data_IF_249793190699
#
_entry.id   IF_249793190699
#
_cell.length_a   1.000
_cell.length_b   1.000
_cell.length_c   1.000
_cell.angle_alpha   90.00
_cell.angle_beta   90.00
_cell.angle_gamma   90.00
#
_symmetry.space_group_name_H-M   'P 1'
#
loop_
_entity.id
_entity.type
_entity.pdbx_description
1 polymer ?
#
# COMPACT_ATOMS: atom_id res chain seq x y z
N UNK A 1 -5.61 27.56 28.92
CA UNK A 1 -5.41 27.41 27.35
C UNK A 1 -6.31 26.14 26.89
N UNK A 2 -7.00 26.38 26.76
CA UNK A 2 -8.05 24.90 26.08
C UNK A 2 -8.32 24.64 24.57
N UNK A 3 -6.69 23.99 24.24
CA UNK A 3 -6.68 23.59 22.59
C UNK A 3 -7.81 23.21 21.86
N UNK A 4 -8.57 24.11 21.51
CA UNK A 4 -9.51 23.03 20.99
C UNK A 4 -9.83 22.19 19.88
N UNK A 5 -9.13 20.80 20.25
CA UNK A 5 -9.08 19.90 18.56
C UNK A 5 -10.30 20.06 18.28
N UNK A 6 -9.98 20.74 16.50
CA UNK A 6 -11.00 20.73 15.88
C UNK A 6 -11.57 19.13 16.13
N UNK A 7 -13.25 19.31 15.96
CA UNK A 7 -13.74 17.83 15.77
C UNK A 7 -13.54 17.34 14.34
N UNK A 8 -12.85 16.22 14.73
CA UNK A 8 -12.54 15.65 13.24
C UNK A 8 -13.76 15.29 12.85
N UNK A 9 -14.29 15.58 11.14
CA UNK A 9 -15.16 15.40 10.92
C UNK A 9 -14.96 13.87 10.49
N UNK A 10 -15.80 12.89 10.78
CA UNK A 10 -15.58 11.14 10.05
C UNK A 10 -16.14 11.40 8.80
N UNK A 11 -17.14 12.40 8.30
CA UNK A 11 -17.49 12.04 7.20
C UNK A 11 -16.57 12.31 6.48
N UNK A 12 -15.80 13.22 6.14
CA UNK A 12 -14.89 13.37 5.18
C UNK A 12 -13.88 12.17 4.61
N UNK A 13 -14.14 10.57 5.03
CA UNK A 13 -13.31 9.47 4.42
C UNK A 13 -14.56 8.37 4.18
N UNK A 14 -16.07 8.98 4.38
CA UNK A 14 -16.99 7.88 4.18
C UNK A 14 -17.75 8.82 3.18
N UNK A 15 -17.55 9.61 1.99
CA UNK A 15 -18.07 10.24 1.05
C UNK A 15 -18.14 8.93 0.15
N UNK A 16 -19.60 9.09 -0.61
CA UNK A 16 -20.37 8.25 -1.15
C UNK A 16 -20.95 9.14 -2.38
N UNK A 17 -20.51 8.44 -3.63
CA UNK A 17 -20.77 9.14 -4.59
C UNK A 17 -21.76 8.07 -5.29
N UNK A 18 -22.57 8.34 -6.00
CA UNK A 18 -23.74 8.06 -6.72
C UNK A 18 -23.50 6.30 -7.14
N UNK A 19 -23.70 5.59 -7.79
CA UNK A 19 -23.02 4.21 -8.51
C UNK A 19 -23.37 4.49 -9.62
N UNK A 20 -23.14 5.27 -9.97
CA UNK A 20 -22.83 5.60 -11.73
C UNK A 20 -21.52 5.70 -12.23
N UNK A 21 -22.00 4.67 -13.38
CA UNK A 21 -21.04 4.47 -14.23
C UNK A 21 -20.85 4.46 -15.59
N UNK A 22 -20.23 4.65 -16.43
CA UNK A 22 -20.30 4.31 -17.99
C UNK A 22 -20.44 2.95 -18.02
N UNK A 23 -19.80 1.75 -17.55
CA UNK A 23 -19.88 0.56 -17.58
C UNK A 23 -19.15 -0.36 -16.21
N UNK A 24 -19.99 -1.11 -16.26
CA UNK A 24 -19.61 -2.51 -15.00
C UNK A 24 -19.35 -3.77 -15.60
N UNK A 25 -18.63 -4.26 -15.55
CA UNK A 25 -18.41 -6.01 -16.24
C UNK A 25 -19.07 -6.59 -14.87
N UNK A 26 -19.64 -8.09 -16.00
CA UNK A 26 -20.81 -8.79 -14.62
C UNK A 26 -19.87 -9.27 -13.38
N UNK A 27 -20.52 -9.43 -12.31
CA UNK A 27 -19.64 -10.40 -11.91
C UNK A 27 -18.99 -11.61 -12.14
N UNK A 28 -18.04 -12.26 -11.34
CA UNK A 28 -16.88 -13.37 -11.82
C UNK A 28 -15.64 -12.96 -12.20
N UNK A 29 -15.29 -14.38 -12.79
CA UNK A 29 -13.88 -14.55 -13.10
C UNK A 29 -13.84 -15.30 -14.22
N UNK A 30 -14.47 -14.87 -15.23
CA UNK A 30 -14.47 -16.30 -16.54
C UNK A 30 -13.48 -15.55 -17.78
N UNK A 31 -12.86 -16.58 -18.94
CA UNK A 31 -12.73 -16.41 -19.93
C UNK A 31 -12.80 -14.71 -20.32
N UNK A 32 -14.54 -15.15 -21.01
CA UNK A 32 -15.08 -13.98 -21.38
C UNK A 32 -15.15 -12.95 -21.20
N UNK A 33 -14.72 -12.86 -19.37
CA UNK A 33 -14.63 -11.29 -18.83
C UNK A 33 -13.21 -10.62 -18.78
N UNK A 34 -12.52 -11.47 -18.79
CA UNK A 34 -11.06 -11.17 -19.00
C UNK A 34 -10.85 -10.40 -20.78
N UNK A 35 -11.40 -11.08 -21.27
CA UNK A 35 -11.60 -10.87 -22.98
C UNK A 35 -12.18 -9.39 -23.12
N UNK A 36 -13.40 -9.50 -22.18
CA UNK A 36 -13.97 -7.96 -21.96
C UNK A 36 -13.68 -6.40 -21.45
N UNK A 37 -12.45 -7.41 -20.63
CA UNK A 37 -11.88 -5.81 -19.61
C UNK A 37 -10.96 -5.51 -20.67
N UNK A 38 -10.03 -6.66 -21.05
CA UNK A 38 -8.49 -6.38 -22.53
C UNK A 38 -9.43 -5.78 -23.68
N UNK A 39 -10.66 -6.15 -24.01
CA UNK A 39 -11.90 -4.64 -25.13
C UNK A 39 -11.65 -3.35 -24.62
N UNK A 40 -12.46 -3.25 -23.04
CA UNK A 40 -12.36 -1.80 -22.47
C UNK A 40 -11.07 -1.21 -22.51
N UNK A 41 -10.23 -1.75 -21.97
CA UNK A 41 -9.03 -1.50 -21.82
C UNK A 41 -7.97 -1.05 -23.37
N UNK A 42 -8.58 -1.57 -24.50
CA UNK A 42 -7.72 -1.64 -25.71
C UNK A 42 -6.14 -1.74 -25.64
N UNK A 43 -6.08 -3.07 -24.87
CA UNK A 43 -4.84 -3.71 -24.77
C UNK A 43 -4.26 -4.58 -26.04
N UNK A 44 -3.04 -4.20 -26.00
CA UNK A 44 -2.32 -5.45 -27.24
C UNK A 44 -2.48 -6.34 -27.50
N UNK A 45 -2.10 -7.32 -28.23
CA UNK A 45 -2.58 -8.98 -28.29
C UNK A 45 -1.65 -9.32 -26.86
N UNK A 46 -0.16 -8.87 -27.03
CA UNK A 46 0.57 -9.74 -25.77
C UNK A 46 -0.10 -9.41 -24.58
N UNK A 47 -0.82 -8.09 -24.35
CA UNK A 47 -1.28 -8.50 -22.67
C UNK A 47 -2.67 -8.90 -23.00
N UNK A 48 -3.71 -8.92 -24.23
CA UNK A 48 -4.73 -9.84 -23.65
C UNK A 48 -4.10 -11.43 -23.44
N UNK A 49 -2.89 -11.95 -24.17
CA UNK A 49 -2.75 -13.43 -23.84
C UNK A 49 -2.17 -13.25 -22.59
N UNK A 50 -1.08 -12.39 -22.16
CA UNK A 50 -0.74 -12.55 -20.53
C UNK A 50 -1.78 -12.18 -19.73
N UNK A 51 -3.12 -11.59 -19.83
CA UNK A 51 -4.18 -11.15 -18.78
C UNK A 51 -4.91 -13.38 -18.94
N UNK A 52 -4.90 -13.69 -19.94
CA UNK A 52 -5.68 -15.21 -20.33
C UNK A 52 -4.96 -15.92 -19.35
N UNK A 53 -3.31 -15.99 -19.86
CA UNK A 53 -2.60 -17.04 -19.02
C UNK A 53 -2.60 -16.37 -17.58
N UNK A 54 -2.57 -15.79 -17.20
CA UNK A 54 -2.59 -14.85 -15.23
C UNK A 54 -4.06 -15.89 -15.04
N UNK A 55 -5.10 -16.07 -15.89
CA UNK A 55 -6.03 -16.62 -15.49
C UNK A 55 -6.11 -18.10 -15.50
N UNK A 56 -5.33 -18.57 -16.16
CA UNK A 56 -5.01 -19.92 -16.30
C UNK A 56 -4.44 -20.41 -15.14
N UNK A 57 -3.44 -19.75 -14.69
CA UNK A 57 -2.56 -19.99 -13.53
C UNK A 57 -3.30 -20.18 -12.54
N UNK A 58 -4.15 -18.52 -12.07
CA UNK A 58 -4.97 -18.33 -11.00
C UNK A 58 -6.04 -20.01 -10.97
N UNK A 59 -6.88 -20.28 -11.88
CA UNK A 59 -7.38 -21.26 -12.03
C UNK A 59 -6.56 -22.63 -11.32
N UNK A 60 -5.32 -22.50 -11.13
CA UNK A 60 -4.53 -24.07 -10.87
C UNK A 60 -3.67 -23.47 -9.57
N UNK A 61 -3.50 -22.32 -9.44
CA UNK A 61 -3.12 -22.41 -7.45
C UNK A 61 -3.93 -22.78 -6.38
N UNK A 62 -3.61 -22.61 -5.51
CA UNK A 62 -4.67 -23.22 -4.54
C UNK A 62 -4.72 -21.70 -3.71
N UNK A 63 -5.81 -21.33 -2.74
CA UNK A 63 -5.67 -20.49 -1.57
C UNK A 63 -4.61 -20.99 -0.54
N UNK A 64 -3.92 -19.55 0.12
CA UNK A 64 -3.08 -19.31 1.41
C UNK A 64 -4.18 -20.44 2.21
N UNK A 65 -3.45 -21.32 2.91
CA UNK A 65 -3.49 -22.04 3.94
C UNK A 65 -3.39 -21.58 5.30
N UNK A 66 -2.72 -20.34 5.30
CA UNK A 66 -2.15 -19.39 6.50
C UNK A 66 -2.42 -18.33 6.71
N UNK A 67 -2.61 -17.76 7.18
CA UNK A 67 -3.03 -16.04 7.76
C UNK A 67 -4.46 -15.76 7.80
N UNK A 68 -4.91 -14.61 7.75
CA UNK A 68 -6.73 -14.88 8.20
C UNK A 68 -7.68 -15.43 7.57
N UNK A 69 -8.87 -16.06 7.58
CA UNK A 69 -9.79 -16.91 6.95
C UNK A 69 -10.21 -16.13 6.04
N UNK A 70 -10.16 -16.63 4.50
CA UNK A 70 -10.49 -16.01 3.30
C UNK A 70 -11.71 -16.65 3.05
N UNK A 71 -12.50 -17.36 3.79
CA UNK A 71 -13.96 -18.22 3.46
C UNK A 71 -14.94 -17.82 2.76
N UNK A 72 -14.91 -16.11 3.36
CA UNK A 72 -15.72 -14.87 2.73
C UNK A 72 -15.40 -14.62 1.29
N UNK A 73 -14.23 -14.79 0.91
CA UNK A 73 -13.98 -13.65 -0.54
C UNK A 73 -14.85 -15.20 -1.77
N UNK A 74 -15.37 -14.30 -2.40
CA UNK A 74 -16.33 -15.05 -2.99
C UNK A 74 -16.33 -14.08 -4.40
N UNK A 75 -15.41 -15.05 -5.26
CA UNK A 75 -15.05 -14.04 -6.82
C UNK A 75 -16.63 -13.91 -7.92
N UNK A 76 -16.95 -14.95 -7.53
CA UNK A 76 -18.71 -14.93 -8.01
C UNK A 76 -19.64 -13.08 -7.57
N UNK A 77 -19.12 -13.23 -6.69
CA UNK A 77 -19.86 -11.76 -6.11
C UNK A 77 -19.09 -10.60 -6.32
N UNK A 78 -18.18 -10.76 -7.49
CA UNK A 78 -17.03 -9.25 -7.30
C UNK A 78 -17.43 -8.74 -8.64
N UNK A 79 -17.32 -7.87 -9.14
CA UNK A 79 -17.35 -7.20 -10.54
C UNK A 79 -15.72 -6.53 -10.45
N UNK A 80 -15.10 -7.28 -11.21
CA UNK A 80 -13.44 -7.17 -11.80
C UNK A 80 -13.47 -5.87 -12.17
N UNK A 81 -14.02 -5.48 -12.53
CA UNK A 81 -13.96 -3.69 -13.58
C UNK A 81 -15.13 -2.78 -13.16
N UNK A 82 -14.59 -1.84 -13.32
CA UNK A 82 -15.70 -0.73 -13.24
C UNK A 82 -15.21 0.90 -13.99
N UNK A 83 -15.79 0.98 -14.85
CA UNK A 83 -15.15 2.62 -15.45
C UNK A 83 -16.27 3.43 -15.07
N UNK A 84 -15.62 4.91 -14.27
CA UNK A 84 -16.51 5.58 -14.13
C UNK A 84 -17.08 6.36 -15.24
N UNK A 85 -17.92 7.59 -14.89
CA UNK A 85 -18.13 8.86 -16.11
C UNK A 85 -16.89 9.41 -15.94
N UNK A 86 -15.86 9.16 -16.50
CA UNK A 86 -14.98 10.20 -16.58
C UNK A 86 -13.41 9.83 -17.88
N UNK A 87 -13.15 10.65 -18.03
CA UNK A 87 -11.76 10.23 -18.61
C UNK A 87 -10.55 10.51 -18.12
N UNK A 88 -9.42 10.42 -18.62
CA UNK A 88 -8.60 11.06 -17.73
C UNK A 88 -8.00 12.30 -18.30
N UNK A 89 -8.04 12.82 -17.27
CA UNK A 89 -8.07 14.66 -17.53
C UNK A 89 -6.64 15.20 -17.09
N UNK A 90 -6.09 16.48 -17.74
CA UNK A 90 -4.92 16.86 -16.90
C UNK A 90 -4.98 18.50 -16.09
N UNK A 91 -6.29 18.78 -15.75
CA UNK A 91 -6.93 19.35 -15.03
C UNK A 91 -8.38 19.14 -14.02
N UNK A 92 -8.22 19.45 -13.01
CA UNK A 92 -9.41 19.00 -11.73
C UNK A 92 -10.48 19.76 -12.72
N UNK A 93 -10.22 20.78 -13.31
CA UNK A 93 -11.38 21.58 -13.47
C UNK A 93 -12.45 20.79 -15.02
N UNK A 94 -11.81 20.13 -15.23
CA UNK A 94 -12.28 18.79 -16.42
C UNK A 94 -12.48 17.93 -15.87
N UNK A 95 -12.29 17.77 -14.32
CA UNK A 95 -13.21 16.13 -14.06
C UNK A 95 -14.37 16.39 -13.45
N UNK A 96 -15.18 15.65 -13.32
CA UNK A 96 -17.08 15.73 -12.99
C UNK A 96 -16.76 15.96 -11.71
N UNK A 97 -17.72 17.16 -11.14
CA UNK A 97 -17.88 17.69 -9.98
C UNK A 97 -17.52 16.75 -8.56
N UNK A 98 -18.82 15.58 -9.05
CA UNK A 98 -18.34 14.63 -8.02
C UNK A 98 -17.61 14.14 -7.57
N UNK A 99 -17.02 14.10 -8.35
CA UNK A 99 -15.44 13.17 -8.67
C UNK A 99 -14.51 14.14 -7.64
N UNK A 100 -14.30 15.17 -8.13
CA UNK A 100 -13.66 16.38 -7.88
C UNK A 100 -13.54 16.58 -6.86
N UNK A 101 -14.83 17.25 -5.79
CA UNK A 101 -15.53 16.52 -5.03
C UNK A 101 -15.19 16.28 -3.34
N UNK A 102 -14.93 14.58 -4.08
CA UNK A 102 -14.07 13.66 -3.05
C UNK A 102 -12.65 13.96 -3.10
N UNK A 103 -12.20 13.96 -4.31
CA UNK A 103 -10.80 14.30 -3.88
C UNK A 103 -10.00 15.40 -3.26
N UNK A 104 -11.31 16.70 -3.24
CA UNK A 104 -10.88 18.19 -2.77
C UNK A 104 -11.04 17.96 -1.15
N UNK A 105 -11.79 17.37 -0.87
CA UNK A 105 -12.76 16.67 0.40
C UNK A 105 -11.35 15.73 1.25
N UNK A 106 -10.68 14.73 0.20
CA UNK A 106 -9.77 14.27 0.70
C UNK A 106 -8.08 15.21 0.55
N UNK A 107 -8.10 16.25 0.21
CA UNK A 107 -6.78 17.02 0.32
C UNK A 107 -6.08 17.30 -0.87
N UNK A 108 -6.08 16.82 -2.35
CA UNK A 108 -5.74 15.96 -2.83
C UNK A 108 -5.23 17.04 -4.14
N UNK A 109 -5.91 17.82 -4.25
CA UNK A 109 -5.58 19.23 -5.00
C UNK A 109 -4.87 19.83 -4.42
N UNK A 110 -4.95 20.23 -2.90
CA UNK A 110 -4.20 21.41 -2.37
C UNK A 110 -2.90 20.79 -2.16
N UNK A 111 -2.35 19.48 -1.76
CA UNK A 111 -1.51 18.96 -1.85
C UNK A 111 -0.35 18.82 -2.76
N UNK A 112 -1.17 18.47 -4.12
CA UNK A 112 -0.98 18.88 -5.13
C UNK A 112 -0.02 20.01 -5.68
N UNK A 113 -0.85 21.12 -5.55
CA UNK A 113 -0.02 22.42 -5.58
C UNK A 113 1.22 23.22 -4.52
N UNK A 114 0.94 22.56 -3.42
CA UNK A 114 1.80 22.79 -2.00
C UNK A 114 3.04 21.74 -1.88
N UNK A 115 3.10 20.77 -1.85
CA UNK A 115 3.96 19.86 -1.68
C UNK A 115 4.36 18.58 -3.00
N UNK A 116 3.60 18.39 -3.81
CA UNK A 116 3.53 17.33 -4.66
C UNK A 116 4.45 18.17 -6.00
N UNK A 117 5.43 17.09 -6.94
CA UNK A 117 5.43 17.05 -8.24
C UNK A 117 4.76 16.78 -9.46
N UNK A 118 3.89 16.01 -8.82
CA UNK A 118 2.65 15.39 -9.85
C UNK A 118 1.94 14.61 -9.11
N UNK A 119 0.99 14.55 -9.41
CA UNK A 119 -0.55 13.52 -8.78
C UNK A 119 -0.93 12.68 -9.82
N UNK A 120 -1.42 11.56 -9.85
CA UNK A 120 -2.37 10.73 -10.09
C UNK A 120 -3.28 10.32 -9.56
N UNK A 121 -4.59 10.55 -9.94
CA UNK A 121 -5.80 10.06 -9.18
C UNK A 121 -7.25 9.12 -10.12
N UNK A 122 -6.86 8.02 -9.54
CA UNK A 122 -8.05 6.67 -10.09
C UNK A 122 -9.17 6.99 -9.47
N UNK A 123 -10.10 6.63 -9.75
CA UNK A 123 -11.47 6.36 -9.20
C UNK A 123 -11.83 5.16 -9.77
N UNK A 124 -12.53 4.22 -8.43
CA UNK A 124 -12.62 2.54 -9.36
C UNK A 124 -11.75 2.15 -10.13
N UNK A 125 -11.59 1.50 -11.38
CA UNK A 125 -11.13 1.06 -12.23
C UNK A 125 -10.26 2.07 -13.45
N UNK A 126 -10.03 3.20 -13.20
CA UNK A 126 -9.82 4.37 -13.95
C UNK A 126 -8.79 5.38 -13.62
N UNK A 127 -7.49 5.49 -13.82
CA UNK A 127 -7.09 7.29 -13.83
C UNK A 127 -8.07 7.89 -14.17
N UNK A 128 -8.28 8.96 -13.32
CA UNK A 128 -9.24 10.52 -13.96
C UNK A 128 -8.59 11.74 -13.95
N UNK A 129 -7.10 11.59 -13.28
CA UNK A 129 -6.53 13.16 -13.48
C UNK A 129 -5.21 12.62 -13.42
N UNK A 130 -4.71 12.94 -14.00
CA UNK A 130 -2.64 12.48 -13.88
C UNK A 130 -2.27 14.46 -14.35
N UNK A 131 -0.83 14.51 -13.64
CA UNK A 131 -0.56 15.91 -13.99
C UNK A 131 0.98 15.33 -13.62
N UNK A 132 1.66 16.15 -14.06
CA UNK A 132 3.84 16.46 -14.02
C UNK A 132 4.15 17.41 -13.81
N UNK A 133 4.88 17.93 -13.16
CA UNK A 133 5.55 19.11 -13.56
C UNK A 133 6.77 18.91 -14.49
N UNK A 134 6.69 20.29 -15.43
CA UNK A 134 7.13 20.33 -16.97
C UNK A 134 9.02 19.98 -16.47
N UNK A 135 9.04 20.22 -16.08
CA UNK A 135 10.88 20.54 -15.45
C UNK A 135 11.19 18.90 -15.10
N UNK A 136 10.45 18.51 -14.57
CA UNK A 136 10.87 16.66 -14.40
C UNK A 136 10.63 15.75 -16.35
N UNK A 137 9.67 16.24 -16.85
CA UNK A 137 9.09 16.10 -17.90
C UNK A 137 10.64 16.02 -18.91
N UNK A 138 11.51 17.43 -18.63
CA UNK A 138 12.18 18.05 -19.50
C UNK A 138 13.69 17.31 -19.32
N UNK A 139 13.32 16.57 -18.22
CA UNK A 139 14.25 16.13 -17.52
C UNK A 139 14.59 14.21 -17.79
N UNK A 140 13.54 13.93 -18.62
CA UNK A 140 12.98 12.75 -18.84
C UNK A 140 12.08 11.55 -18.14
N UNK A 141 11.79 12.17 -17.12
CA UNK A 141 11.19 11.44 -16.12
C UNK A 141 9.73 11.39 -16.64
N UNK A 142 9.19 9.89 -16.79
CA UNK A 142 7.97 9.44 -17.41
C UNK A 142 6.97 9.03 -15.98
N UNK A 143 5.77 9.61 -15.90
CA UNK A 143 5.30 9.26 -14.95
C UNK A 143 3.61 9.59 -15.63
N UNK A 144 3.10 8.61 -15.60
CA UNK A 144 1.58 8.16 -16.21
C UNK A 144 0.82 7.14 -15.67
N UNK A 145 -0.26 6.88 -16.35
CA UNK A 145 -1.20 5.48 -16.12
C UNK A 145 -0.31 4.55 -16.65
N UNK A 146 -0.74 3.16 -16.12
CA UNK A 146 0.01 1.72 -16.73
C UNK A 146 -0.54 1.46 -17.80
N UNK A 147 -1.46 1.73 -18.16
CA UNK A 147 -2.49 1.64 -19.74
C UNK A 147 -1.72 2.20 -20.32
N UNK A 148 -1.66 3.43 -20.05
CA UNK A 148 -0.54 4.57 -21.62
C UNK A 148 0.61 4.21 -21.82
N UNK A 149 1.63 3.49 -20.67
CA UNK A 149 2.77 3.09 -20.42
C UNK A 149 2.57 1.58 -21.00
N UNK A 150 1.59 0.88 -21.40
CA UNK A 150 1.96 -0.53 -21.98
C UNK A 150 1.54 0.09 -23.72
N UNK A 151 0.77 1.54 -23.85
CA UNK A 151 0.77 1.32 -25.35
C UNK A 151 2.16 2.54 -25.66
N UNK A 152 2.51 3.14 -24.86
CA UNK A 152 3.39 4.12 -25.32
C UNK A 152 4.70 3.96 -25.01
N UNK A 153 5.07 2.82 -24.35
CA UNK A 153 6.67 2.20 -23.62
C UNK A 153 6.04 0.85 -23.14
N UNK A 154 5.95 0.35 -24.50
CA UNK A 154 5.67 -1.15 -24.33
C UNK A 154 6.95 -1.95 -24.37
N UNK A 155 8.04 -1.92 -24.68
CA UNK A 155 9.55 -2.44 -24.32
C UNK A 155 9.79 -2.03 -22.57
N UNK A 156 9.87 -0.98 -22.33
CA UNK A 156 9.86 -0.76 -20.68
C UNK A 156 8.85 -1.37 -20.28
N UNK A 157 7.65 -1.77 -20.36
CA UNK A 157 6.59 -2.32 -19.86
C UNK A 157 7.09 -3.83 -19.78
N UNK A 158 7.56 -4.56 -21.12
CA UNK A 158 7.52 -5.76 -21.29
C UNK A 158 8.79 -6.50 -20.98
N UNK A 159 9.85 -5.77 -20.36
CA UNK A 159 10.91 -6.20 -19.86
C UNK A 159 10.80 -5.96 -17.90
N UNK A 160 9.62 -5.33 -17.23
CA UNK A 160 9.86 -5.51 -16.09
C UNK A 160 8.20 -5.94 -15.59
N UNK A 161 6.89 -5.79 -16.21
CA UNK A 161 6.01 -5.87 -15.93
C UNK A 161 6.27 -7.22 -15.66
N UNK A 162 5.00 -7.64 -14.07
CA UNK A 162 5.21 -9.09 -13.81
C UNK A 162 6.50 -9.83 -13.62
N UNK A 163 7.59 -9.09 -13.62
CA UNK A 163 9.02 -9.74 -13.33
C UNK A 163 9.33 -9.69 -11.90
N UNK A 164 9.10 -9.15 -10.77
CA UNK A 164 9.48 -8.65 -9.62
C UNK A 164 8.46 -9.41 -8.82
N UNK A 165 7.53 -9.71 -9.46
CA UNK A 165 6.23 -10.37 -8.83
C UNK A 165 5.52 -11.12 -9.93
N UNK A 166 6.43 -12.56 -10.29
CA UNK A 166 5.81 -13.17 -11.13
C UNK A 166 4.66 -13.57 -10.77
N UNK A 167 3.64 -13.81 -12.29
CA UNK A 167 2.03 -14.05 -12.02
C UNK A 167 2.12 -15.57 -11.11
N UNK A 168 2.72 -16.63 -11.29
CA UNK A 168 2.83 -17.77 -10.40
C UNK A 168 2.99 -17.50 -9.36
N UNK A 169 3.67 -16.58 -8.36
CA UNK A 169 3.94 -16.13 -6.80
C UNK A 169 2.91 -16.75 -5.83
N UNK A 170 1.95 -16.18 -6.22
CA UNK A 170 0.13 -16.94 -5.19
C UNK A 170 -0.66 -16.24 -6.00
N UNK A 171 -2.05 -17.25 -5.80
CA UNK A 171 -3.36 -17.19 -6.48
C UNK A 171 -3.96 -15.35 -6.63
N UNK A 172 -3.38 -14.45 -5.67
CA UNK A 172 -3.90 -13.43 -5.72
C UNK A 172 -3.14 -12.21 -7.05
N UNK A 173 -1.95 -12.32 -6.56
CA UNK A 173 -1.04 -12.36 -7.84
C UNK A 173 -1.47 -12.74 -9.51
N UNK A 174 -1.72 -14.09 -9.30
CA UNK A 174 -2.48 -14.30 -10.66
C UNK A 174 -4.09 -13.75 -11.03
N UNK A 175 -4.50 -13.80 -9.64
CA UNK A 175 -6.09 -12.97 -9.90
C UNK A 175 -5.28 -11.37 -10.69
N UNK A 176 -4.44 -10.82 -9.89
CA UNK A 176 -4.31 -9.22 -10.26
C UNK A 176 -3.45 -9.44 -11.88
N UNK A 177 -3.05 -10.27 -12.17
CA UNK A 177 -2.28 -10.21 -13.87
C UNK A 177 -3.83 -10.33 -14.76
N UNK A 178 -4.23 -11.25 -14.41
CA UNK A 178 -5.77 -11.53 -14.73
C UNK A 178 -6.72 -10.36 -15.53
N UNK A 179 -6.95 -9.27 -14.50
CA UNK A 179 -7.92 -8.71 -14.58
C UNK A 179 -7.56 -7.63 -14.23
N UNK A 180 -6.21 -6.67 -13.58
CA UNK A 180 -5.21 -5.57 -13.39
C UNK A 180 -6.09 -4.43 -14.26
N UNK A 181 -6.29 -3.18 -13.88
CA UNK A 181 -6.97 -2.25 -14.83
C UNK A 181 -6.36 -0.58 -13.63
N UNK A 182 -5.96 0.45 -14.34
CA UNK A 182 -5.05 1.28 -13.67
C UNK A 182 -3.86 1.49 -12.88
N UNK A 183 -3.61 2.32 -12.29
CA UNK A 183 -2.54 2.00 -11.34
C UNK A 183 -0.90 3.12 -12.19
N UNK A 184 -0.10 3.14 -11.77
CA UNK A 184 1.11 3.97 -11.88
C UNK A 184 2.46 3.45 -12.56
N UNK A 185 2.78 4.01 -13.56
CA UNK A 185 4.07 3.68 -14.47
C UNK A 185 5.40 5.00 -14.00
N UNK A 186 6.09 4.81 -13.17
CA UNK A 186 7.22 5.53 -13.26
C UNK A 186 8.25 5.49 -13.77
N UNK A 187 9.05 6.08 -14.48
CA UNK A 187 10.56 5.72 -14.75
C UNK A 187 11.42 7.21 -14.63
N UNK A 188 12.07 6.88 -14.46
CA UNK A 188 13.46 7.90 -13.90
C UNK A 188 14.83 7.70 -13.87
N UNK A 189 15.18 8.18 -14.95
CA UNK A 189 16.51 8.27 -15.95
C UNK A 189 17.39 8.44 -15.05
N UNK A 190 19.07 7.53 -15.63
CA UNK A 190 19.90 7.78 -15.03
C UNK A 190 20.64 9.26 -14.24
N UNK A 191 20.60 9.37 -12.79
CA UNK A 191 21.75 10.50 -12.16
C UNK A 191 20.19 11.25 -11.96
N UNK A 192 18.79 11.13 -11.98
CA UNK A 192 17.98 12.37 -12.59
C UNK A 192 17.30 12.32 -10.57
N UNK A 193 17.69 13.49 -10.12
CA UNK A 193 17.07 13.43 -8.95
C UNK A 193 15.59 14.08 -8.71
N UNK A 194 14.71 13.02 -8.13
CA UNK A 194 12.76 13.70 -8.13
C UNK A 194 13.02 14.59 -6.66
N UNK A 195 13.07 15.28 -6.61
CA UNK A 195 13.47 16.01 -4.97
C UNK A 195 12.01 16.12 -4.28
N UNK A 196 10.77 16.52 -4.94
CA UNK A 196 9.54 16.75 -4.52
C UNK A 196 9.05 15.53 -4.77
N UNK A 197 8.19 15.31 -3.71
CA UNK A 197 7.27 13.30 -4.19
C UNK A 197 6.26 13.54 -5.36
N UNK A 198 6.09 12.65 -6.43
CA UNK A 198 5.02 12.26 -7.05
C UNK A 198 4.36 11.37 -6.11
N UNK A 199 3.00 11.17 -6.60
CA UNK A 199 1.75 10.59 -5.66
C UNK A 199 0.88 10.27 -6.74
N UNK A 200 0.31 9.10 -6.33
CA UNK A 200 -0.95 8.07 -6.39
C UNK A 200 -2.12 8.24 -5.42
N UNK A 201 -3.19 8.32 -5.85
CA UNK A 201 -4.11 8.29 -4.70
C UNK A 201 -5.62 7.25 -5.39
N UNK A 202 -5.64 5.93 -4.84
CA UNK A 202 -6.62 5.27 -5.55
C UNK A 202 -8.07 5.62 -4.12
N UNK A 203 -9.22 5.86 -4.70
CA UNK A 203 -10.38 5.64 -4.51
C UNK A 203 -11.54 4.69 -5.07
N UNK A 204 -11.56 3.63 -4.31
CA UNK A 204 -12.84 2.61 -4.67
C UNK A 204 -14.16 3.18 -4.29
N UNK A 205 -14.93 3.43 -5.22
CA UNK A 205 -16.48 3.92 -4.69
C UNK A 205 -17.35 3.35 -5.07
N UNK A 206 -17.57 1.95 -6.24
CA UNK A 206 -18.46 1.30 -6.05
C UNK A 206 -18.63 -0.25 -5.12
N UNK A 207 -19.78 -0.54 -5.07
CA UNK A 207 -19.61 -1.57 -3.81
C UNK A 207 -19.74 -2.68 -4.95
N UNK A 208 -19.53 -3.94 -3.94
CA UNK A 208 -19.18 -5.80 -4.70
C UNK A 208 -19.02 -5.36 -6.13
N UNK A 209 -17.12 -4.67 -5.69
CA UNK A 209 -16.68 -4.49 -6.74
C UNK A 209 -14.85 -4.69 -5.98
N UNK A 210 -13.97 -4.52 -7.23
CA UNK A 210 -12.85 -5.05 -7.13
C UNK A 210 -11.84 -3.85 -7.93
N UNK A 211 -10.66 -3.39 -6.72
CA UNK A 211 -9.53 -2.07 -7.55
C UNK A 211 -8.30 -3.21 -7.61
N UNK A 212 -7.43 -3.70 -8.57
CA UNK A 212 -6.04 -3.87 -9.01
C UNK A 212 -5.57 -3.10 -9.82
N UNK A 213 -5.11 -2.34 -9.58
CA UNK A 213 -3.92 -1.03 -10.01
C UNK A 213 -2.86 -1.98 -9.61
N UNK A 214 -2.17 -1.18 -10.84
CA UNK A 214 -0.61 -1.98 -10.99
C UNK A 214 0.43 -0.72 -10.98
N UNK A 215 1.08 -0.68 -10.14
CA UNK A 215 2.47 -0.11 -9.92
C UNK A 215 3.43 -0.48 -10.26
N UNK A 216 3.97 0.20 -11.51
CA UNK A 216 5.51 -0.23 -11.83
C UNK A 216 6.26 0.85 -11.80
N UNK A 217 7.21 1.40 -11.16
CA UNK A 217 8.24 2.03 -10.80
C UNK A 217 9.68 1.36 -11.28
N UNK A 218 10.85 2.18 -12.14
CA UNK A 218 11.95 2.00 -12.58
C UNK A 218 12.83 3.26 -12.36
N UNK A 219 13.76 2.92 -11.27
CA UNK A 219 14.72 3.81 -11.36
C UNK A 219 16.28 3.53 -11.77
N UNK A 220 17.12 3.67 -12.82
CA UNK A 220 18.00 4.05 -13.21
C UNK A 220 19.23 4.03 -12.56
N UNK A 221 20.49 3.83 -12.86
CA UNK A 221 21.34 4.31 -12.00
C UNK A 221 21.54 5.59 -11.42
N UNK A 222 21.89 5.40 -9.96
CA UNK A 222 21.78 6.69 -9.60
C UNK A 222 20.78 7.35 -9.23
N UNK A 223 19.81 7.35 -9.68
CA UNK A 223 18.36 7.62 -9.83
C UNK A 223 17.72 7.97 -8.16
N UNK A 224 16.75 9.24 -8.08
CA UNK A 224 16.24 9.16 -6.78
C UNK A 224 15.14 9.38 -6.86
N UNK A 225 13.89 8.72 -6.01
CA UNK A 225 12.87 9.19 -6.40
C UNK A 225 11.80 8.94 -4.71
N UNK A 226 11.34 9.99 -4.26
CA UNK A 226 9.68 9.55 -3.01
C UNK A 226 8.58 9.43 -3.85
N UNK A 227 8.04 8.18 -3.94
CA UNK A 227 6.94 8.20 -4.31
C UNK A 227 5.92 8.12 -3.00
N UNK A 228 4.43 8.51 -3.06
CA UNK A 228 3.82 8.28 -2.10
C UNK A 228 1.85 7.42 -2.90
N UNK A 229 1.70 6.66 -1.91
CA UNK A 229 0.80 6.15 -2.78
C UNK A 229 -0.37 6.01 -1.09
N UNK A 230 -1.36 6.50 -1.67
CA UNK A 230 -2.65 6.66 -0.98
C UNK A 230 -4.05 5.87 -1.10
N UNK A 231 -4.68 5.17 -0.23
CA UNK A 231 -5.60 4.56 -0.69
C UNK A 231 -7.07 4.25 0.55
N UNK A 232 -8.02 4.68 -0.43
CA UNK A 232 -9.28 4.49 0.81
C UNK A 232 -10.51 3.64 -0.26
N UNK A 233 -11.54 4.14 0.68
CA UNK A 233 -12.66 3.64 0.28
C UNK A 233 -13.75 3.84 1.05
N UNK A 234 -14.80 4.29 0.96
CA UNK A 234 -15.81 4.89 1.99
C UNK A 234 -16.85 3.59 2.15
N UNK A 235 -17.31 3.42 3.54
CA UNK A 235 -18.27 2.05 4.54
C UNK A 235 -19.35 1.33 3.24
N UNK A 236 -18.96 0.49 2.83
CA UNK A 236 -20.51 -0.46 2.26
C UNK A 236 -20.56 -2.04 3.46
N UNK A 237 -21.67 -1.89 3.11
CA UNK A 237 -22.27 -3.38 3.53
C UNK A 237 -22.46 -4.37 2.62
N UNK A 238 -20.76 -4.40 2.27
CA UNK A 238 -20.78 -5.47 1.36
C UNK A 238 -19.55 -5.43 0.90
N UNK A 239 -19.07 -7.13 1.04
CA UNK A 239 -17.57 -7.25 0.81
C UNK A 239 -16.85 -6.41 -0.66
N UNK A 240 -15.70 -5.75 -0.37
CA UNK A 240 -14.88 -5.20 -1.77
C UNK A 240 -13.59 -6.03 -1.58
N UNK A 241 -12.57 -5.81 -2.59
CA UNK A 241 -11.35 -6.62 -3.07
C UNK A 241 -10.55 -5.50 -3.45
N UNK A 242 -9.54 -5.57 -2.22
CA UNK A 242 -8.44 -4.38 -2.92
C UNK A 242 -6.99 -5.72 -3.19
N UNK A 243 -6.80 -6.45 -4.08
CA UNK A 243 -5.43 -6.96 -4.78
C UNK A 243 -4.41 -6.11 -5.77
N UNK A 244 -3.86 -5.10 -5.12
CA UNK A 244 -3.38 -4.20 -6.62
C UNK A 244 -2.12 -4.84 -6.59
N UNK A 245 -0.71 -4.52 -7.18
CA UNK A 245 0.75 -5.02 -7.60
C UNK A 245 1.54 -3.98 -7.85
N UNK A 246 2.29 -4.14 -7.29
CA UNK A 246 3.59 -3.00 -7.20
C UNK A 246 4.76 -3.70 -6.85
N UNK A 247 5.83 -3.49 -8.11
CA UNK A 247 6.68 -3.96 -8.53
C UNK A 247 7.84 -2.62 -8.68
N UNK A 248 8.98 -3.08 -8.33
CA UNK A 248 10.26 -1.48 -7.64
C UNK A 248 11.33 -2.09 -8.02
N UNK A 249 11.65 -1.23 -9.25
CA UNK A 249 13.29 -1.57 -9.76
C UNK A 249 13.89 -0.66 -9.06
N UNK A 250 14.97 -0.87 -8.34
CA UNK A 250 16.08 0.14 -7.75
C UNK A 250 17.39 -0.05 -8.43
N UNK A 251 17.65 0.67 -8.94
CA UNK A 251 18.85 0.71 -9.86
C UNK A 251 20.27 0.88 -9.09
N UNK A 252 21.82 0.37 -9.59
CA UNK A 252 22.87 0.68 -8.65
C UNK A 252 22.81 2.19 -8.55
N UNK A 253 23.29 2.62 -7.08
CA UNK A 253 23.41 3.48 -6.66
C UNK A 253 21.89 4.23 -6.54
N UNK A 254 21.24 4.23 -6.95
CA UNK A 254 19.40 4.83 -6.73
C UNK A 254 18.82 4.70 -5.52
N UNK A 255 18.47 5.42 -5.29
CA UNK A 255 17.41 5.42 -3.86
C UNK A 255 15.59 5.75 -4.25
N UNK A 256 15.14 4.76 -3.72
CA UNK A 256 13.53 4.67 -3.49
C UNK A 256 13.32 5.02 -2.21
N UNK A 257 12.18 5.82 -1.83
CA UNK A 257 11.02 6.00 -0.66
C UNK A 257 9.98 5.16 -1.67
N UNK A 258 8.96 4.68 -1.00
CA UNK A 258 8.01 4.06 -0.87
C UNK A 258 7.23 4.29 0.07
N UNK A 259 6.42 5.30 0.34
CA UNK A 259 5.02 5.89 1.31
C UNK A 259 3.75 5.18 0.70
N UNK A 260 3.01 4.33 1.89
CA UNK A 260 2.09 3.95 1.78
C UNK A 260 0.96 4.50 2.71
N UNK A 261 -0.25 4.88 2.56
CA UNK A 261 -1.35 5.35 3.53
C UNK A 261 -2.75 4.79 3.43
N UNK A 262 -2.77 3.60 3.84
CA UNK A 262 -4.38 2.59 3.36
C UNK A 262 -5.46 2.94 4.56
N UNK A 263 -6.34 3.41 4.10
CA UNK A 263 -7.47 3.88 4.70
C UNK A 263 -8.55 3.32 4.12
N UNK A 264 -8.81 1.94 4.18
CA UNK A 264 -10.01 1.06 3.87
C UNK A 264 -10.98 1.22 4.48
N UNK A 265 -12.53 0.12 4.09
CA UNK A 265 -13.50 0.51 4.70
C UNK A 265 -13.57 -1.03 5.33
N UNK A 266 -14.13 -1.23 6.86
CA UNK A 266 -13.91 -2.13 7.40
C UNK A 266 -14.31 -3.78 6.54
N UNK A 267 -14.91 -3.43 5.63
CA UNK A 267 -15.69 -4.52 4.34
C UNK A 267 -14.52 -4.79 3.74
N UNK A 268 -13.53 -4.34 3.67
CA UNK A 268 -12.29 -4.73 2.67
C UNK A 268 -11.91 -5.70 2.56
N UNK A 269 -11.97 -6.64 2.24
CA UNK A 269 -10.19 -7.68 1.41
C UNK A 269 -9.49 -6.97 1.06
N UNK A 270 -8.05 -6.68 1.50
CA UNK A 270 -6.66 -5.98 1.47
C UNK A 270 -5.47 -7.25 0.78
N UNK A 271 -5.46 -7.96 -0.20
CA UNK A 271 -4.64 -8.77 -0.27
C UNK A 271 -3.45 -8.14 -1.15
N UNK A 272 -3.24 -6.78 -1.04
CA UNK A 272 -2.26 -6.40 -2.35
C UNK A 272 -0.42 -6.94 -2.12
N UNK A 273 -0.08 -7.03 -3.10
CA UNK A 273 1.43 -7.32 -3.15
C UNK A 273 2.38 -6.19 -3.79
N UNK A 274 3.37 -6.59 -2.98
CA UNK A 274 4.62 -5.21 -3.15
C UNK A 274 5.57 -5.81 -2.86
N UNK A 275 6.71 -6.03 -3.93
CA UNK A 275 8.01 -6.09 -4.07
C UNK A 275 9.09 -5.46 -4.91
N UNK A 276 10.11 -5.09 -4.25
CA UNK A 276 11.78 -4.36 -4.69
C UNK A 276 12.80 -4.96 -5.08
N UNK A 277 13.09 -4.76 -6.31
CA UNK A 277 14.69 -5.24 -6.31
C UNK A 277 15.23 -4.48 -6.19
N UNK A 278 16.80 -4.56 -5.71
CA UNK A 278 17.44 -3.74 -5.33
C UNK A 278 19.11 -3.79 -5.81
N UNK A 279 19.40 -3.36 -5.99
CA UNK A 279 20.90 -2.87 -7.02
C UNK A 279 22.08 -2.52 -6.45
N UNK A 280 23.29 -2.47 -6.71
CA UNK A 280 24.38 -2.44 -5.72
C UNK A 280 24.56 -0.95 -5.49
N UNK A 281 25.01 -0.64 -3.98
CA UNK A 281 24.61 0.40 -3.22
C UNK A 281 23.19 1.33 -2.89
N UNK A 282 22.36 0.46 -3.75
CA UNK A 282 20.97 1.25 -4.04
C UNK A 282 20.24 1.32 -2.51
N UNK A 283 19.40 1.61 -1.79
CA UNK A 283 18.50 1.98 -1.14
C UNK A 283 17.07 1.83 -1.71
N UNK A 284 16.49 1.16 -0.81
CA UNK A 284 14.66 1.28 -0.50
C UNK A 284 14.23 1.08 0.69
N UNK A 285 13.50 2.77 0.48
CA UNK A 285 12.96 2.81 2.51
C UNK A 285 11.55 2.79 1.72
N UNK A 286 10.66 1.70 2.85
CA UNK A 286 9.67 1.38 2.54
C UNK A 286 8.78 2.35 3.91
N UNK A 287 7.86 2.98 4.02
CA UNK A 287 6.65 3.82 5.06
C UNK A 287 5.36 3.14 4.94
N UNK A 288 4.98 2.74 5.92
CA UNK A 288 3.61 1.92 5.77
C UNK A 288 2.31 2.04 6.79
N UNK A 289 1.24 2.53 6.34
CA UNK A 289 0.16 2.86 7.53
C UNK A 289 -0.66 2.09 7.26
N UNK A 290 -1.88 1.07 7.92
CA UNK A 290 -2.61 0.10 7.25
C UNK A 290 -3.80 0.55 8.24
N UNK A 291 -4.83 1.31 8.11
CA UNK A 291 -6.39 1.73 8.14
C UNK A 291 -7.07 0.92 8.14
N UNK A 292 -8.30 0.60 8.89
CA UNK A 292 -9.20 0.00 8.02
C UNK A 292 -9.21 -1.50 7.51
N UNK A 293 -10.21 -2.16 6.61
CA UNK A 293 -9.94 -3.31 5.83
C UNK A 293 -10.48 -4.69 7.32
N UNK A 294 -11.33 -5.66 6.55
CA UNK A 294 -11.92 -6.73 8.03
C UNK A 294 -10.68 -7.21 7.51
N UNK A 295 -9.94 -7.95 6.38
CA UNK A 295 -9.08 -8.72 6.27
C UNK A 295 -7.88 -7.92 5.45
N UNK A 296 -6.70 -7.48 6.10
CA UNK A 296 -5.70 -7.59 5.72
C UNK A 296 -4.44 -8.72 5.22
N UNK A 297 -3.59 -8.84 3.88
CA UNK A 297 -2.76 -9.62 4.46
C UNK A 297 -1.74 -8.84 3.25
N UNK A 298 -1.07 -7.98 3.98
CA UNK A 298 0.25 -7.08 3.08
C UNK A 298 1.82 -7.32 3.82
N UNK A 299 2.63 -7.83 2.54
CA UNK A 299 3.95 -7.91 3.21
C UNK A 299 4.82 -7.49 2.18
N UNK A 300 4.87 -6.36 2.12
CA UNK A 300 6.23 -5.60 1.34
C UNK A 300 7.50 -6.46 1.34
N UNK A 301 8.13 -6.70 0.37
CA UNK A 301 9.67 -7.52 0.19
C UNK A 301 10.27 -6.87 -0.74
N UNK A 302 11.51 -6.68 -0.28
CA UNK A 302 12.72 -6.20 -0.76
C UNK A 302 13.75 -7.55 -0.79
N UNK A 303 14.39 -7.29 -1.77
CA UNK A 303 15.33 -8.28 -2.82
C UNK A 303 16.42 -7.47 -2.66
N UNK A 304 17.30 -8.03 -2.21
CA UNK A 304 19.15 -6.73 -1.76
C UNK A 304 19.81 -8.23 -3.05
N UNK A 305 20.16 -7.52 -4.67
CA UNK A 305 20.73 -8.05 -5.22
C UNK A 305 22.03 -7.77 -5.80
N UNK A 306 22.13 -6.47 -4.96
CA UNK A 306 23.49 -5.58 -5.50
C UNK A 306 24.35 -5.54 -3.99
N UNK A 307 26.12 -5.77 -4.46
CA UNK A 307 26.56 -5.79 -3.30
C UNK A 307 26.42 -4.44 -3.03
N UNK A 308 26.04 -4.24 -1.17
CA UNK A 308 26.05 -2.68 -0.42
C UNK A 308 24.67 -2.72 -0.29
N UNK A 309 23.67 -3.24 -1.55
CA UNK A 309 22.28 -2.83 -1.33
C UNK A 309 21.80 -2.87 0.23
N UNK A 310 20.63 -1.62 0.62
CA UNK A 310 19.71 -1.41 1.68
C UNK A 310 18.59 -1.53 1.82
N UNK A 311 17.96 -1.70 2.94
CA UNK A 311 16.08 -1.51 2.94
C UNK A 311 16.18 -1.00 4.23
N UNK A 312 15.41 -0.62 4.75
CA UNK A 312 14.50 0.30 5.51
C UNK A 312 13.14 -0.16 5.39
N UNK A 313 12.51 -0.63 6.53
CA UNK A 313 10.98 -0.54 6.59
C UNK A 313 10.49 -0.20 8.34
N UNK A 314 9.67 0.48 8.20
CA UNK A 314 9.05 1.38 8.84
C UNK A 314 7.47 1.40 8.54
N UNK A 315 6.59 0.75 9.60
CA UNK A 315 5.24 0.22 9.13
C UNK A 315 4.14 0.66 10.31
N UNK A 316 3.18 0.91 10.52
CA UNK A 316 2.12 1.03 11.67
C UNK A 316 0.53 0.25 11.27
N UNK A 317 -0.09 -0.96 11.88
CA UNK A 317 -1.07 -1.58 11.37
C UNK A 317 -1.93 -1.18 13.25
N UNK A 318 -3.48 -0.55 12.36
CA UNK A 318 -4.15 -0.53 13.58
C UNK A 318 -5.46 -1.55 13.34
N UNK A 319 -5.50 -2.34 14.13
CA UNK A 319 -6.79 -3.06 14.20
C UNK A 319 -8.17 -2.94 15.09
N UNK A 320 -9.28 -2.41 14.98
CA UNK A 320 -10.56 -2.35 15.64
C UNK A 320 -11.29 -3.91 15.82
N UNK A 321 -12.25 -3.69 16.12
CA UNK A 321 -13.17 -5.04 16.40
C UNK A 321 -13.75 -5.51 15.25
N UNK A 322 -13.47 -6.74 15.12
CA UNK A 322 -14.15 -7.38 13.51
C UNK A 322 -12.91 -7.46 12.39
N UNK A 323 -11.46 -6.85 13.05
CA UNK A 323 -10.49 -6.56 11.67
C UNK A 323 -9.46 -7.95 12.18
N UNK A 324 -9.01 -8.10 11.16
CA UNK A 324 -7.58 -8.97 11.33
C UNK A 324 -6.70 -8.90 10.50
N UNK A 325 -6.05 -7.99 10.43
CA UNK A 325 -4.86 -7.25 10.01
C UNK A 325 -3.68 -8.46 10.43
N UNK A 326 -2.96 -9.31 9.01
CA UNK A 326 -1.82 -10.15 9.27
C UNK A 326 -1.13 -9.46 8.45
N UNK A 327 -0.45 -8.72 8.69
CA UNK A 327 1.04 -7.61 8.18
C UNK A 327 1.99 -7.71 8.49
N UNK A 328 3.27 -7.24 7.64
CA UNK A 328 4.15 -7.76 7.94
C UNK A 328 5.52 -7.07 7.03
N UNK A 329 6.91 -7.58 6.60
CA UNK A 329 7.86 -7.50 5.86
C UNK A 329 8.27 -8.20 5.86
N UNK A 330 8.79 -8.50 4.12
CA UNK A 330 9.62 -9.57 3.82
C UNK A 330 11.64 -9.00 3.06
N UNK A 331 12.38 -9.63 3.20
CA UNK A 331 13.49 -9.12 2.99
C UNK A 331 14.77 -10.62 2.35
N UNK A 332 14.89 -10.56 1.45
CA UNK A 332 15.94 -11.52 1.11
C UNK A 332 17.38 -11.09 0.39
N UNK A 333 18.73 -11.18 1.05
CA UNK A 333 19.75 -10.79 0.99
C UNK A 333 20.59 -11.96 0.31
N UNK A 334 20.45 -11.63 -1.19
CA UNK A 334 21.48 -12.33 -2.25
C UNK A 334 22.94 -12.28 -2.92
N UNK A 335 23.27 -10.87 -2.10
CA UNK A 335 24.99 -10.38 -2.17
C UNK A 335 25.48 -9.86 -1.26
N UNK A 336 27.00 -9.75 -0.68
CA UNK A 336 27.49 -9.26 0.52
C UNK A 336 27.67 -8.06 0.56
N UNK A 337 27.45 -7.79 1.98
CA UNK A 337 27.71 -6.44 2.61
C UNK A 337 26.28 -5.70 2.75
N UNK A 338 25.59 -6.69 2.36
CA UNK A 338 24.02 -6.10 2.47
C UNK A 338 23.31 -5.43 3.88
N UNK A 339 22.23 -4.60 3.64
CA UNK A 339 21.90 -4.62 5.40
C UNK A 339 20.20 -4.26 5.02
N UNK A 340 19.17 -4.42 6.49
CA UNK A 340 17.68 -4.46 6.59
C UNK A 340 17.59 -3.62 7.78
N UNK A 341 16.83 -3.11 7.89
CA UNK A 341 16.37 -2.60 9.46
C UNK A 341 14.77 -2.54 8.89
N UNK A 342 14.01 -2.98 10.29
CA UNK A 342 12.58 -3.22 10.02
C UNK A 342 12.21 -2.78 11.17
N UNK A 343 11.21 -1.80 11.62
CA UNK A 343 10.60 -1.43 12.74
C UNK A 343 8.81 -1.16 12.30
N UNK A 344 8.62 -2.41 12.65
CA UNK A 344 7.14 -2.44 12.47
C UNK A 344 5.94 -2.35 13.60
N UNK A 345 5.10 -1.34 13.78
CA UNK A 345 4.17 -1.03 14.98
C UNK A 345 2.86 -1.59 14.86
N UNK A 346 2.33 -2.63 15.83
CA UNK A 346 0.56 -2.37 15.78
C UNK A 346 0.20 -2.02 17.11
N UNK A 347 -1.40 -1.61 16.40
CA UNK A 347 -2.14 -1.54 17.82
C UNK A 347 -3.29 -2.01 17.63
N UNK A 348 -3.95 -3.02 18.21
CA UNK A 348 -5.40 -3.39 18.84
C UNK A 348 -6.08 -3.55 19.77
N UNK A 349 -7.31 -2.92 19.26
CA UNK A 349 -8.53 -2.65 20.28
C UNK A 349 -9.97 -3.40 20.15
N UNK A 350 -10.49 -3.24 20.62
CA UNK A 350 -12.38 -4.14 20.89
C UNK A 350 -12.09 -5.15 20.39
N UNK A 351 -11.11 -5.89 19.92
CA UNK A 351 -11.09 -7.57 19.85
C UNK A 351 -10.93 -7.54 18.38
N UNK A 352 -9.58 -6.78 17.95
CA UNK A 352 -9.00 -6.52 16.68
C UNK A 352 -7.79 -7.38 16.51
N UNK A 353 -7.70 -7.82 15.96
CA UNK A 353 -6.02 -8.67 15.47
C UNK A 353 -5.33 -8.24 14.56
N UNK A 354 -4.01 -8.13 15.31
CA UNK A 354 -2.97 -7.70 14.67
C UNK A 354 -1.60 -8.81 14.45
N UNK A 355 -1.47 -9.12 13.25
CA UNK A 355 -0.06 -10.63 13.06
C UNK A 355 0.80 -9.26 12.30
N UNK A 356 1.97 -9.31 12.99
CA UNK A 356 3.01 -8.79 12.72
C UNK A 356 4.04 -10.30 11.59
N UNK A 357 3.72 -10.90 10.37
CA UNK A 357 4.78 -11.78 10.07
C UNK A 357 5.61 -11.49 9.24
N UNK A 358 7.03 -12.05 9.37
CA UNK A 358 7.98 -11.49 8.53
C UNK A 358 8.93 -12.95 8.43
N UNK A 359 9.85 -12.52 7.22
CA UNK A 359 10.76 -13.19 6.68
C UNK A 359 11.87 -12.61 6.31
N UNK A 360 13.22 -12.74 7.22
CA UNK A 360 14.77 -12.36 6.81
C UNK A 360 15.08 -13.72 6.23
N UNK A 361 15.50 -13.62 5.25
CA UNK A 361 16.89 -14.43 4.51
C UNK A 361 17.87 -14.14 4.56
N UNK A 362 18.86 -14.55 4.28
CA UNK A 362 20.05 -14.49 4.27
C UNK A 362 21.11 -15.42 3.27
N UNK A 363 20.90 -15.42 2.08
CA UNK A 363 21.61 -16.50 1.41
C UNK A 363 23.07 -16.65 1.59
N UNK A 364 23.35 -18.15 1.25
CA UNK A 364 25.28 -18.13 1.75
C UNK A 364 26.13 -17.65 0.53
N UNK A 365 25.72 -16.56 -0.39
CA UNK A 365 26.63 -15.30 -1.18
C UNK A 365 26.38 -14.45 -0.78
N UNK A 366 25.43 -14.04 0.59
CA UNK A 366 25.40 -12.77 1.25
C UNK A 366 26.07 -12.80 2.42
N UNK A 367 27.45 -12.53 2.33
CA UNK A 367 28.55 -12.65 3.43
C UNK A 367 28.43 -11.03 3.90
N UNK A 368 29.01 -10.74 5.32
CA UNK A 368 29.18 -9.84 6.33
C UNK A 368 27.47 -8.64 5.87
N UNK A 369 26.56 -9.31 5.75
CA UNK A 369 25.27 -8.99 5.46
C UNK A 369 24.63 -8.64 7.19
N UNK A 370 23.76 -7.54 7.29
CA UNK A 370 23.10 -7.16 8.79
C UNK A 370 22.12 -6.99 8.56
N UNK A 371 21.06 -8.16 9.76
CA UNK A 371 19.34 -7.35 9.31
C UNK A 371 19.38 -7.05 11.03
N UNK A 372 18.31 -6.09 11.47
CA UNK A 372 17.59 -5.62 12.41
C UNK A 372 15.86 -6.04 12.73
N UNK A 373 15.50 -6.39 12.98
CA UNK A 373 13.86 -6.17 13.19
C UNK A 373 13.70 -5.62 14.58
N UNK A 374 12.92 -5.27 14.66
CA UNK A 374 12.27 -4.87 15.88
C UNK A 374 10.79 -4.48 15.70
N UNK A 375 9.74 -5.62 16.03
CA UNK A 375 8.04 -5.74 16.44
C UNK A 375 7.84 -5.49 17.64
N UNK A 376 7.11 -4.63 17.60
CA UNK A 376 6.53 -3.55 18.67
C UNK A 376 4.76 -3.93 18.71
N UNK A 377 4.01 -4.29 19.46
CA UNK A 377 2.50 -4.23 19.65
C UNK A 377 1.82 -3.42 20.94
N UNK A 378 1.20 -3.09 20.80
CA UNK A 378 0.40 -2.37 22.09
C UNK A 378 -0.98 -2.85 21.95
N UNK A 379 -1.72 -3.60 22.76
CA UNK A 379 -3.44 -3.64 23.11
C UNK A 379 -3.97 -2.71 23.93
N UNK A 380 -4.66 -2.23 23.78
CA UNK A 380 -5.39 -1.63 24.43
C UNK A 380 -6.49 -1.56 25.30
N UNK A 381 -6.79 -3.06 25.39
CA UNK A 381 -7.56 -4.19 26.12
C UNK A 381 -7.30 -5.36 26.25
N UNK A 382 -8.13 -5.94 26.84
CA UNK A 382 -7.98 -7.83 27.26
C UNK A 382 -8.51 -8.71 26.60
N UNK A 383 -9.50 -7.85 25.31
CA UNK A 383 -9.96 -9.07 23.94
C UNK A 383 -9.32 -9.02 23.28
N UNK A 384 -8.62 -7.83 22.52
CA UNK A 384 -7.53 -7.65 21.20
C UNK A 384 -6.65 -8.60 21.68
N UNK A 385 -5.71 -8.91 20.37
CA UNK A 385 -4.96 -10.06 19.91
C UNK A 385 -3.78 -9.45 19.11
N UNK A 386 -2.79 -9.60 19.39
CA UNK A 386 -1.51 -9.37 19.17
C UNK A 386 -0.81 -10.92 18.59
N UNK A 387 -0.34 -10.94 17.53
CA UNK A 387 0.78 -11.80 17.22
C UNK A 387 2.25 -11.92 16.63
N UNK A 388 3.17 -12.57 16.99
CA UNK A 388 4.42 -12.34 16.12
C UNK A 388 5.20 -13.36 15.63
N UNK A 389 4.66 -13.69 14.17
CA UNK A 389 5.51 -14.54 13.59
C UNK A 389 6.69 -14.47 12.52
N UNK A 390 7.48 -14.92 13.08
CA UNK A 390 8.87 -14.35 12.52
C UNK A 390 9.19 -15.81 11.75
N UNK A 391 10.05 -15.67 10.71
CA UNK A 391 10.68 -16.59 9.90
C UNK A 391 12.02 -15.86 9.59
N UNK A 392 13.18 -16.67 10.10
CA UNK A 392 14.41 -16.41 9.85
C UNK A 392 15.54 -17.59 9.24
N UNK A 393 16.05 -17.66 7.83
CA UNK A 393 16.70 -18.45 6.99
C UNK A 393 18.09 -18.16 7.00
N UNK A 394 18.95 -18.35 7.60
CA UNK A 394 20.23 -17.94 7.68
C UNK A 394 21.17 -19.15 6.96
N UNK A 395 21.41 -18.82 5.78
CA UNK A 395 22.24 -19.62 5.15
C UNK A 395 24.03 -19.55 5.04
N UNK A 396 24.33 -18.76 6.19
CA UNK A 396 25.99 -18.65 6.08
C UNK A 396 25.75 -17.36 7.52
N UNK A 397 26.91 -18.22 8.03
CA UNK A 397 27.54 -17.77 9.85
C UNK A 397 28.41 -16.45 9.44
N UNK A 398 28.56 -15.59 8.57
CA UNK A 398 29.10 -14.38 8.47
C UNK A 398 27.87 -13.22 8.27
N UNK A 399 26.79 -13.29 9.32
CA UNK A 399 26.27 -12.25 9.33
C UNK A 399 26.15 -11.74 10.83
N UNK A 400 25.71 -10.55 11.00
CA UNK A 400 24.88 -10.21 11.99
C UNK A 400 23.07 -9.77 11.98
N UNK A 401 22.54 -10.37 13.42
CA UNK A 401 21.28 -10.59 12.89
C UNK A 401 20.80 -10.33 14.39
N UNK A 402 19.45 -9.27 14.62
CA UNK A 402 19.10 -9.01 16.15
C UNK A 402 17.47 -9.30 15.44
N UNK A 403 16.52 -9.85 16.30
CA UNK A 403 14.69 -10.08 16.31
C UNK A 403 14.58 -9.54 17.80
N UNK A 404 13.69 -8.12 17.76
CA UNK A 404 13.55 -8.18 18.89
C UNK A 404 11.92 -7.74 18.87
N UNK A 405 11.06 -8.32 20.19
CA UNK A 405 9.47 -8.40 19.57
C UNK A 405 9.72 -8.08 21.48
N UNK A 406 8.08 -6.94 21.63
CA UNK A 406 7.64 -6.33 22.24
C UNK A 406 6.34 -6.32 22.50
N UNK A 407 5.52 -7.18 23.39
CA UNK A 407 3.71 -7.06 23.23
C UNK A 407 3.55 -7.10 24.47
N UNK A 408 2.72 -5.62 24.57
CA UNK A 408 2.40 -5.74 25.70
C UNK A 408 1.30 -4.46 25.49
N UNK A 409 0.10 -4.71 26.77
CA UNK A 409 -1.06 -4.15 27.49
C UNK A 409 -0.53 -2.47 27.54
N UNK A 410 -1.72 -1.65 27.08
CA UNK A 410 -1.57 -0.61 27.27
C UNK A 410 -1.65 -0.31 28.94
N UNK A 411 -0.66 0.44 29.75
CA UNK A 411 -0.24 0.43 31.17
C UNK A 411 -1.41 0.88 32.13
N UNK A 412 -2.13 0.43 32.84
CA UNK A 412 -3.27 1.03 33.82
C UNK A 412 -2.32 2.00 34.72
N UNK A 413 -1.00 1.60 34.93
CA UNK A 413 -0.28 2.70 35.81
C UNK A 413 0.28 4.23 34.98
N UNK A 414 0.15 4.13 33.78
CA UNK A 414 0.83 5.20 33.50
C UNK A 414 -0.77 6.28 32.88
N UNK A 415 -1.95 5.67 32.43
CA UNK A 415 -2.71 6.21 32.23
C UNK A 415 -3.43 6.04 33.18
N UNK A 416 -3.45 5.85 35.55
CA UNK A 416 -3.64 6.69 36.16
C UNK A 416 -2.59 7.51 36.46
N UNK A 417 -1.27 7.84 35.94
CA UNK A 417 -0.44 8.69 35.88
C UNK A 417 -0.91 10.12 35.29
N UNK A 418 -1.53 9.80 34.44
CA UNK A 418 -1.84 10.89 32.79
C UNK A 418 -3.14 11.47 33.76
N UNK A 419 -3.86 10.80 33.81
CA UNK A 419 -5.44 11.02 35.20
C UNK A 419 -5.30 11.85 36.55
N UNK A 420 -4.27 11.10 36.99
CA UNK A 420 -3.62 12.48 37.93
C UNK A 420 -3.03 13.90 37.72
N UNK A 421 -2.86 14.16 36.54
CA UNK A 421 -2.03 15.40 36.08
C UNK A 421 -3.26 16.17 35.38
N UNK A 422 -4.65 15.96 35.06
CA UNK A 422 -6.05 16.12 35.19
C UNK A 422 -6.08 15.98 33.70
N UNK A 423 -5.92 14.36 32.65
CA UNK A 423 -6.66 14.34 31.76
C UNK A 423 -7.41 13.08 31.72
N UNK A 424 -8.52 13.11 30.46
CA UNK A 424 -9.45 12.33 30.80
C UNK A 424 -8.71 10.59 30.80
N UNK A 425 -9.45 9.55 30.95
CA UNK A 425 -8.86 7.98 30.36
C UNK A 425 -8.55 8.02 29.03
N UNK A 426 -9.24 8.57 27.92
CA UNK A 426 -9.26 8.30 26.48
C UNK A 426 -8.25 9.79 26.65
N UNK A 427 -8.01 10.89 26.91
CA UNK A 427 -7.13 11.59 26.51
C UNK A 427 -5.73 10.97 26.83
N UNK A 428 -5.60 10.07 27.70
CA UNK A 428 -4.38 9.53 28.34
C UNK A 428 -3.90 8.49 27.32
N UNK A 429 -5.20 7.95 27.10
CA UNK A 429 -4.93 6.72 26.17
C UNK A 429 -4.75 6.90 24.73
N UNK A 430 -5.47 8.17 24.12
CA UNK A 430 -5.07 8.89 22.78
C UNK A 430 -3.63 9.12 23.04
N UNK A 431 -2.79 10.52 24.23
CA UNK A 431 -1.44 10.40 24.01
C UNK A 431 -0.54 9.18 24.40
N UNK A 432 -0.72 7.57 24.87
CA UNK A 432 -0.25 6.67 24.40
C UNK A 432 0.50 6.30 23.02
N UNK A 433 -1.45 6.27 23.00
CA UNK A 433 -1.00 5.61 21.12
C UNK A 433 -0.21 6.57 19.84
N UNK A 434 -0.56 8.12 20.17
CA UNK A 434 -0.17 9.31 19.67
C UNK A 434 2.02 8.95 19.62
N UNK A 435 1.87 8.78 20.75
CA UNK A 435 3.84 8.59 21.27
C UNK A 435 4.04 7.14 20.59
N UNK A 436 3.14 6.49 20.98
CA UNK A 436 3.68 4.68 20.08
C UNK A 436 3.82 4.94 18.49
N UNK A 437 2.91 5.80 17.85
CA UNK A 437 2.89 6.18 16.25
C UNK A 437 3.61 6.76 16.15
N UNK A 438 3.99 8.15 16.92
CA UNK A 438 4.98 9.37 16.01
C UNK A 438 6.24 9.03 15.85
N UNK A 439 6.85 8.07 16.18
CA UNK A 439 8.31 7.50 15.16
C UNK A 439 8.13 7.61 13.70
N UNK A 440 7.19 6.72 13.39
CA UNK A 440 6.31 6.52 11.88
C UNK A 440 5.88 7.88 11.46
N UNK A 441 5.12 8.78 12.45
CA UNK A 441 4.04 9.93 11.37
C UNK A 441 6.05 11.06 11.31
N UNK A 442 6.85 10.97 11.37
CA UNK A 442 8.11 11.69 11.42
C UNK A 442 8.62 11.06 9.70
N UNK A 443 8.20 9.79 9.60
CA UNK A 443 8.68 10.07 8.27
C UNK A 443 7.92 9.92 7.08
N UNK A 444 6.91 10.43 7.06
CA UNK A 444 5.25 10.59 6.26
C UNK A 444 6.06 12.24 6.12
N UNK A 445 5.81 12.62 5.02
CA UNK A 445 5.24 14.41 4.20
C UNK A 445 4.60 14.70 5.53
N UNK A 446 4.76 16.20 5.74
CA UNK A 446 3.65 16.84 6.88
C UNK A 446 1.88 16.47 6.71
N UNK A 447 1.38 16.39 5.47
CA UNK A 447 -0.10 16.23 5.42
C UNK A 447 -0.38 14.73 5.36
N UNK A 448 0.52 13.66 5.02
CA UNK A 448 0.34 12.40 5.59
C UNK A 448 0.52 12.02 7.09
N UNK A 449 1.67 12.93 7.58
CA UNK A 449 1.51 12.39 9.09
C UNK A 449 0.28 13.42 9.69
N UNK A 450 -0.23 14.07 9.07
CA UNK A 450 -1.43 15.08 9.61
C UNK A 450 -2.82 13.46 9.37
N UNK A 451 -3.00 13.56 8.24
CA UNK A 451 -4.00 12.26 7.67
C UNK A 451 -3.72 10.98 8.70
N UNK A 452 -2.49 10.23 8.93
CA UNK A 452 -2.22 9.25 9.79
C UNK A 452 -2.85 9.67 11.06
N UNK A 453 -2.43 10.60 11.73
CA UNK A 453 -2.82 11.33 12.94
C UNK A 453 -4.47 11.61 13.34
N UNK A 454 -5.08 11.70 12.11
CA UNK A 454 -6.20 11.69 11.97
C UNK A 454 -6.92 10.27 12.32
N UNK A 455 -6.62 9.68 11.44
CA UNK A 455 -7.36 8.55 11.14
C UNK A 455 -6.71 7.22 12.93
N UNK A 456 -5.37 7.56 13.27
CA UNK A 456 -5.63 7.15 14.92
C UNK A 456 -6.22 7.96 15.62
N UNK A 457 -6.95 9.00 15.60
CA UNK A 457 -7.86 9.30 16.84
C UNK A 457 -9.30 8.84 15.91
N UNK A 458 -9.63 9.01 14.69
CA UNK A 458 -10.86 8.70 14.68
C UNK A 458 -11.16 7.11 14.88
N UNK A 459 -9.98 6.01 14.65
CA UNK A 459 -10.20 5.10 15.61
C UNK A 459 -10.09 4.77 16.93
N UNK A 460 -9.58 5.94 17.66
CA UNK A 460 -9.15 6.11 18.98
C UNK A 460 -10.65 6.17 19.60
N UNK A 461 -11.97 7.20 18.69
CA UNK A 461 -12.77 7.66 19.15
C UNK A 461 -13.95 6.81 19.09
N UNK A 462 -13.78 5.25 18.12
CA UNK A 462 -14.46 4.94 17.60
C UNK A 462 -14.70 3.31 19.05
N UNK A 463 -14.13 4.27 19.84
CA UNK A 463 -14.46 3.61 21.26
C UNK A 463 -15.39 3.58 22.22
N UNK A 464 -16.31 4.59 21.80
CA UNK A 464 -16.94 5.67 22.94
C UNK A 464 -18.33 5.01 22.12
N UNK A 465 -18.35 3.97 21.35
CA UNK A 465 -19.74 4.15 20.83
C UNK A 465 -20.39 2.28 21.05
#
# INVERSE_FOLDING_TARGET
>A
MKTQVEEINRNIYDIKNKDEYDFKIKKGLTREIIEEISKQKNDPDWMREFRLKALEVYNNLEMPTWGPDLSELNMDEIATYVKPKSKLNSSWDDVPEDIKDTFDKLGIPEAEKTSLAGVGAQYDSEVVYHSMKEELIKQGVIYTDMETAVREYPELVKSHFMKCVPVNDHKFVALHGAVWSGGSFVYVPKGVKVDIPLQSYFRLNSPESGQFEHTLIILEEGASLHFIEGCSAPKYNKVNLHAGCVELYVADNAYLRYSTIENWSKNMLNLNTKKAIVGKNAKMDWVSGSFGSKISMLYPMSILNGEGAKTEFTGISFAGGGQNLDNGFKVIHNAPNTSSVVNAKSISKNGGKCTYRSLVRINENAKNSKSSVSCESLMLDDISISDTIPTNDMRTDEVEFSHEAKIGKISDKTIFYLMSRGLSEEDAKAMIVRGFAHPIAKELPVEYAVEMNNLINLELEGAIG
#
